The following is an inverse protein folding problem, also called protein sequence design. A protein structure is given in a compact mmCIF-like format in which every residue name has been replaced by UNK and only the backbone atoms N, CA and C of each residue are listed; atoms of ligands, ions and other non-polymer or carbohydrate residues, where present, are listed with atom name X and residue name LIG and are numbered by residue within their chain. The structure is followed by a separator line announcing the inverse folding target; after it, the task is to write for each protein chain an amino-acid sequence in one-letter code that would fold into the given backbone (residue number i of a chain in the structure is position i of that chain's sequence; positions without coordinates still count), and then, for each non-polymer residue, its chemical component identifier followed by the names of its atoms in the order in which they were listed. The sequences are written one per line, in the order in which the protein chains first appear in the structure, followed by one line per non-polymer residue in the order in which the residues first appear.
data_IF_747482164287
#
_entry.id   IF_747482164287
#
_cell.length_a   1.000
_cell.length_b   1.000
_cell.length_c   1.000
_cell.angle_alpha   90.00
_cell.angle_beta   90.00
_cell.angle_gamma   90.00
#
_symmetry.space_group_name_H-M   'P 1'
#
loop_
_entity.id
_entity.type
_entity.pdbx_description
1 polymer ?
#
# COMPACT_ATOMS: atom_id res chain seq x y z
N UNK A 1 -43.34 -23.48 33.59
CA UNK A 1 -43.57 -24.40 33.39
C UNK A 1 -43.39 -24.58 31.49
N UNK A 2 -42.58 -24.83 30.72
CA UNK A 2 -41.36 -25.33 30.75
C UNK A 2 -40.33 -25.12 29.56
N UNK A 3 -38.95 -25.55 29.75
CA UNK A 3 -37.88 -25.61 28.97
C UNK A 3 -37.92 -26.57 28.84
N UNK A 4 -37.19 -26.84 27.53
CA UNK A 4 -36.23 -28.02 27.63
C UNK A 4 -34.81 -28.03 26.99
N UNK A 5 -33.91 -27.96 27.87
CA UNK A 5 -32.41 -28.56 27.71
C UNK A 5 -32.22 -29.48 26.93
N UNK A 6 -31.11 -29.18 26.34
CA UNK A 6 -29.70 -30.04 25.54
C UNK A 6 -28.72 -29.48 25.60
N UNK A 7 -27.75 -30.26 26.43
CA UNK A 7 -26.53 -29.97 26.20
C UNK A 7 -25.51 -30.55 24.85
N UNK A 8 -24.60 -30.03 24.53
CA UNK A 8 -23.41 -31.25 24.30
C UNK A 8 -22.39 -30.40 23.82
N UNK A 9 -21.31 -30.69 24.31
CA UNK A 9 -19.94 -30.37 24.78
C UNK A 9 -19.20 -31.23 23.75
N UNK A 10 -18.41 -30.48 22.57
CA UNK A 10 -17.70 -30.82 21.73
C UNK A 10 -16.43 -30.21 21.82
N UNK A 11 -15.33 -30.77 22.64
CA UNK A 11 -13.95 -30.29 22.94
C UNK A 11 -13.53 -30.79 21.54
N UNK A 12 -12.57 -29.78 20.76
CA UNK A 12 -12.09 -29.89 19.85
C UNK A 12 -10.55 -29.92 20.11
N UNK A 13 -9.73 -30.39 20.46
CA UNK A 13 -8.24 -29.63 20.53
C UNK A 13 -7.72 -28.87 19.49
N UNK A 14 -7.03 -27.55 20.50
CA UNK A 14 -6.54 -27.07 19.07
C UNK A 14 -5.00 -27.27 19.46
N UNK A 15 -4.52 -28.02 18.06
CA UNK A 15 -3.43 -28.07 18.17
C UNK A 15 -2.43 -27.09 17.60
N UNK A 16 -1.93 -26.68 18.92
CA UNK A 16 -0.54 -25.69 18.91
C UNK A 16 0.72 -26.10 18.12
N UNK A 17 0.78 -25.62 17.07
CA UNK A 17 1.88 -25.62 16.18
C UNK A 17 2.50 -25.06 16.78
N UNK A 18 3.79 -25.44 17.40
CA UNK A 18 4.53 -24.83 18.26
C UNK A 18 5.72 -25.48 16.75
N UNK A 19 6.10 -23.83 16.85
CA UNK A 19 7.27 -23.66 15.84
C UNK A 19 8.29 -22.69 16.66
N UNK A 20 9.44 -23.71 17.13
CA UNK A 20 10.53 -23.18 17.38
C UNK A 20 11.45 -22.06 17.02
N UNK A 21 12.02 -21.38 18.13
CA UNK A 21 13.11 -20.86 17.76
C UNK A 21 14.11 -21.04 17.01
N UNK A 22 14.63 -20.69 16.35
CA UNK A 22 15.74 -20.67 15.90
C UNK A 22 16.81 -19.26 15.41
N UNK A 23 17.66 -19.26 16.38
CA UNK A 23 18.41 -17.79 16.72
C UNK A 23 19.14 -17.32 15.17
N UNK A 24 19.43 -16.11 15.60
CA UNK A 24 20.09 -15.12 14.63
C UNK A 24 20.92 -16.01 13.61
N UNK A 25 21.02 -15.52 12.37
CA UNK A 25 21.92 -14.88 11.56
C UNK A 25 22.09 -13.59 11.11
N UNK A 26 22.95 -12.19 11.31
CA UNK A 26 21.82 -10.95 10.80
C UNK A 26 22.45 -10.52 9.16
N UNK A 27 22.17 -9.79 8.97
CA UNK A 27 22.30 -8.97 7.45
C UNK A 27 21.24 -7.51 7.44
N UNK A 28 21.28 -6.71 7.14
CA UNK A 28 20.36 -5.60 7.53
C UNK A 28 19.35 -5.68 6.30
N UNK A 29 19.18 -6.73 5.39
CA UNK A 29 18.06 -7.18 4.87
C UNK A 29 17.06 -7.81 5.36
N UNK A 30 17.67 -8.80 6.45
CA UNK A 30 16.45 -9.63 6.96
C UNK A 30 15.70 -8.64 7.95
N UNK A 31 16.24 -7.51 8.50
CA UNK A 31 15.37 -6.58 9.51
C UNK A 31 14.32 -5.74 9.05
N UNK A 32 14.61 -5.15 7.42
CA UNK A 32 13.77 -4.77 7.03
C UNK A 32 12.58 -5.76 6.57
N UNK A 33 13.28 -7.09 6.19
CA UNK A 33 11.84 -7.99 5.42
C UNK A 33 11.42 -8.71 6.69
N UNK A 34 11.80 -8.95 8.18
CA UNK A 34 11.01 -9.49 9.32
C UNK A 34 10.04 -8.04 9.78
N UNK A 35 10.34 -6.50 9.39
CA UNK A 35 9.46 -5.80 9.66
C UNK A 35 8.15 -5.39 8.76
N UNK A 36 8.61 -5.69 7.71
CA UNK A 36 7.60 -6.15 6.65
C UNK A 36 6.00 -7.33 7.02
N UNK A 37 6.84 -8.00 7.78
CA UNK A 37 5.77 -9.48 8.05
C UNK A 37 5.06 -9.44 9.28
N UNK A 38 5.76 -8.39 10.17
CA UNK A 38 5.41 -8.17 11.08
C UNK A 38 3.85 -6.97 11.25
N UNK A 39 4.04 -5.98 10.15
CA UNK A 39 3.28 -5.07 9.48
C UNK A 39 1.66 -5.27 9.91
N UNK A 40 1.21 -5.28 10.93
CA UNK A 40 -0.19 -5.46 10.90
C UNK A 40 -0.87 -4.01 11.28
N UNK A 41 -1.26 -3.73 9.75
CA UNK A 41 -1.88 -2.23 9.88
C UNK A 41 -2.93 -2.51 10.87
N UNK A 42 -3.37 -1.66 12.56
CA UNK A 42 -4.24 -1.42 12.91
C UNK A 42 -5.69 -1.18 12.54
N UNK A 43 -6.63 -2.28 12.93
CA UNK A 43 -7.62 -2.15 12.23
C UNK A 43 -8.65 -0.92 13.35
N UNK A 44 -9.44 -0.21 13.10
CA UNK A 44 -9.83 0.44 13.40
C UNK A 44 -10.99 -0.11 14.75
N UNK A 45 -10.40 0.02 15.67
CA UNK A 45 -11.20 -0.30 16.87
C UNK A 45 -12.26 0.34 17.39
N UNK A 46 -13.44 0.57 16.82
CA UNK A 46 -14.62 0.82 17.48
C UNK A 46 -15.10 2.24 18.09
N UNK A 47 -15.08 3.51 16.86
CA UNK A 47 -16.34 4.25 17.94
C UNK A 47 -16.34 5.25 16.82
N UNK A 48 -17.85 5.20 15.82
CA UNK A 48 -18.28 6.06 15.29
C UNK A 48 -18.67 7.20 16.13
N UNK A 49 -17.85 8.21 16.21
CA UNK A 49 -17.88 9.42 17.24
C UNK A 49 -19.38 10.45 16.39
N UNK A 50 -20.01 10.61 17.29
CA UNK A 50 -21.16 11.79 16.61
C UNK A 50 -20.17 13.15 16.06
N UNK A 51 -20.85 12.88 14.64
CA UNK A 51 -20.06 14.38 13.51
C UNK A 51 -20.47 15.57 14.85
N UNK A 52 -19.70 16.30 15.52
CA UNK A 52 -20.01 17.58 16.02
C UNK A 52 -20.24 18.86 15.22
N UNK A 53 -21.06 19.44 15.13
CA UNK A 53 -21.43 20.96 14.39
C UNK A 53 -20.18 21.44 14.50
N UNK A 54 -19.50 22.00 13.38
CA UNK A 54 -18.59 22.64 12.76
C UNK A 54 -18.22 24.22 14.06
N UNK A 55 -17.52 23.95 14.94
CA UNK A 55 -17.34 25.18 15.41
C UNK A 55 -16.17 26.58 15.32
N UNK A 56 -16.50 27.51 15.70
CA UNK A 56 -15.62 28.69 15.10
C UNK A 56 -14.26 28.28 14.85
N UNK A 57 -14.17 27.48 15.82
CA UNK A 57 -12.22 26.88 15.58
C UNK A 57 -12.02 26.23 14.51
N UNK A 58 -13.16 25.25 13.83
CA UNK A 58 -13.26 24.42 12.67
C UNK A 58 -12.70 25.74 11.41
N UNK A 59 -13.70 26.50 11.57
CA UNK A 59 -13.91 27.41 10.25
C UNK A 59 -12.20 28.00 9.90
N UNK A 60 -11.32 28.41 11.53
CA UNK A 60 -10.07 29.00 11.48
C UNK A 60 -8.96 28.08 11.21
N UNK A 61 -9.33 26.83 11.43
CA UNK A 61 -8.02 25.39 10.93
C UNK A 61 -8.64 25.56 9.36
N UNK A 62 -9.83 25.54 8.87
CA UNK A 62 -10.03 25.23 7.41
C UNK A 62 -9.40 26.41 6.77
N UNK A 63 -9.55 27.53 7.69
CA UNK A 63 -8.89 28.66 6.60
C UNK A 63 -6.96 28.92 6.51
N UNK A 64 -6.74 28.25 7.30
CA UNK A 64 -5.32 28.07 7.64
C UNK A 64 -4.67 26.94 6.47
N UNK A 65 -5.79 26.19 5.94
CA UNK A 65 -5.07 24.72 5.36
C UNK A 65 -5.77 25.31 4.13
N UNK A 66 -6.90 26.23 3.69
CA UNK A 66 -6.87 26.78 2.26
C UNK A 66 -5.61 27.62 2.16
N UNK A 67 -4.83 28.50 3.31
CA UNK A 67 -3.91 29.11 2.75
C UNK A 67 -2.10 28.64 2.51
N UNK A 68 -2.31 27.22 2.59
CA UNK A 68 -1.02 26.68 2.31
C UNK A 68 -1.50 26.06 0.77
N UNK A 69 -0.42 27.07 0.75
CA UNK A 69 0.18 27.22 -1.20
C UNK A 69 0.65 25.38 -1.14
N UNK A 70 0.34 25.15 -2.98
CA UNK A 70 1.13 23.64 -3.03
C UNK A 70 2.35 23.34 -2.48
N UNK A 71 2.50 22.20 -1.74
CA UNK A 71 3.88 22.00 -1.20
C UNK A 71 4.57 21.02 -2.22
N UNK A 72 5.40 21.00 -3.10
CA UNK A 72 5.88 19.86 -3.78
C UNK A 72 6.86 19.17 -2.85
N UNK A 73 6.30 17.51 -3.15
CA UNK A 73 7.37 16.69 -2.91
C UNK A 73 8.31 16.56 -3.76
N UNK A 74 9.19 17.42 -3.64
CA UNK A 74 11.08 16.83 -4.54
C UNK A 74 11.51 16.03 -4.82
N UNK A 75 10.80 14.79 -3.36
CA UNK A 75 11.54 13.61 -3.68
C UNK A 75 10.81 12.85 -5.32
N UNK A 76 10.01 12.66 -4.71
CA UNK A 76 8.89 12.36 -5.96
C UNK A 76 9.30 13.10 -7.50
N UNK A 77 8.96 14.03 -7.99
CA UNK A 77 9.16 15.14 -8.54
C UNK A 77 10.39 15.07 -9.49
N UNK A 78 11.40 14.81 -8.81
CA UNK A 78 12.67 14.62 -9.32
C UNK A 78 12.44 12.76 -9.80
N UNK A 79 12.42 12.05 -8.42
CA UNK A 79 12.63 10.46 -9.14
C UNK A 79 11.89 9.91 -10.04
N UNK A 80 10.45 10.67 -10.37
CA UNK A 80 9.42 10.84 -11.24
C UNK A 80 10.51 11.31 -12.56
N UNK A 81 10.76 12.61 -13.24
CA UNK A 81 11.41 13.13 -13.83
C UNK A 81 12.97 12.15 -14.33
N UNK A 82 13.25 11.64 -13.43
CA UNK A 82 14.89 10.92 -13.81
C UNK A 82 14.53 9.71 -14.23
N UNK A 83 13.39 8.93 -13.74
CA UNK A 83 12.92 7.71 -14.46
C UNK A 83 12.65 7.68 -16.10
N UNK A 84 11.78 8.77 -16.43
CA UNK A 84 11.14 9.22 -17.13
C UNK A 84 12.64 9.81 -18.34
N UNK A 85 13.22 10.38 -18.08
CA UNK A 85 14.68 10.96 -18.39
C UNK A 85 14.95 9.84 -19.23
N UNK A 86 15.41 8.82 -18.05
CA UNK A 86 16.14 7.60 -18.38
C UNK A 86 15.33 6.81 -20.05
N UNK A 87 14.15 6.41 -19.45
CA UNK A 87 13.33 6.22 -20.28
C UNK A 87 13.58 6.25 -21.64
N UNK A 88 13.85 7.54 -22.10
CA UNK A 88 13.53 8.62 -23.07
C UNK A 88 15.11 7.63 -24.05
N UNK A 89 15.87 7.05 -22.84
CA UNK A 89 17.72 6.67 -23.74
C UNK A 89 16.87 5.49 -24.75
N UNK A 90 15.95 4.69 -24.24
CA UNK A 90 15.80 3.72 -25.25
C UNK A 90 15.29 3.67 -26.64
N UNK A 91 15.00 5.47 -26.69
CA UNK A 91 14.59 5.59 -28.57
C UNK A 91 15.80 5.82 -29.18
N UNK A 92 16.82 5.85 -29.03
CA UNK A 92 18.45 6.35 -29.51
C UNK A 92 18.90 4.65 -29.99
N UNK A 93 18.91 4.18 -31.31
CA UNK A 93 19.17 3.52 -31.59
C UNK A 93 20.74 2.64 -30.46
N UNK A 94 21.65 3.09 -30.32
CA UNK A 94 22.53 3.01 -29.28
C UNK A 94 22.25 1.97 -28.04
N UNK A 95 21.28 2.55 -27.36
CA UNK A 95 20.84 1.92 -26.34
C UNK A 95 19.56 1.33 -26.62
N UNK A 96 19.12 0.97 -27.70
CA UNK A 96 17.72 0.17 -28.04
C UNK A 96 18.05 -1.40 -27.93
N UNK A 97 17.49 -2.54 -26.93
CA UNK A 97 17.78 -3.83 -27.71
C UNK A 97 16.10 -4.61 -27.06
N UNK A 98 16.30 -5.72 -27.94
CA UNK A 98 15.07 -6.46 -28.30
C UNK A 98 15.06 -7.56 -27.06
N UNK A 99 16.43 -8.03 -26.38
CA UNK A 99 15.96 -8.71 -25.27
C UNK A 99 15.53 -7.53 -23.89
N UNK A 100 16.31 -6.35 -23.95
CA UNK A 100 15.56 -5.27 -23.32
C UNK A 100 14.04 -4.99 -23.02
N UNK A 101 13.48 -4.50 -24.35
CA UNK A 101 12.26 -5.00 -24.70
C UNK A 101 11.47 -5.87 -24.05
N UNK A 102 11.55 -7.09 -23.78
CA UNK A 102 11.14 -8.44 -23.57
C UNK A 102 11.46 -8.25 -21.99
N UNK A 103 12.62 -8.07 -21.26
CA UNK A 103 12.75 -8.12 -19.89
C UNK A 103 11.91 -7.05 -19.58
N UNK A 104 11.65 -5.86 -20.18
CA UNK A 104 10.97 -4.64 -19.76
C UNK A 104 9.47 -4.81 -19.37
N UNK A 105 8.48 -6.18 -20.82
CA UNK A 105 7.31 -6.42 -20.48
C UNK A 105 7.48 -7.55 -19.25
N UNK A 106 8.64 -8.55 -19.19
CA UNK A 106 8.24 -9.30 -18.25
C UNK A 106 8.71 -8.56 -16.59
N UNK A 107 9.25 -7.87 -16.61
CA UNK A 107 9.51 -7.11 -15.32
C UNK A 107 8.59 -6.26 -14.84
N UNK A 108 7.47 -5.58 -16.18
CA UNK A 108 6.44 -5.12 -15.44
C UNK A 108 5.19 -5.89 -15.05
N UNK A 109 5.28 -7.63 -15.58
CA UNK A 109 4.41 -8.33 -15.31
C UNK A 109 4.95 -8.51 -13.89
N UNK A 110 6.36 -9.10 -13.20
CA UNK A 110 6.82 -9.54 -12.24
C UNK A 110 6.75 -8.75 -10.99
N UNK A 111 6.84 -7.32 -11.65
CA UNK A 111 7.13 -6.22 -10.68
C UNK A 111 6.02 -5.56 -10.07
N UNK A 112 4.99 -4.92 -11.22
CA UNK A 112 3.73 -4.95 -10.99
C UNK A 112 2.47 -5.95 -10.84
N UNK A 113 2.17 -6.60 -12.02
CA UNK A 113 1.24 -7.53 -11.49
C UNK A 113 1.33 -8.33 -10.03
N UNK A 114 2.69 -8.96 -10.50
CA UNK A 114 2.45 -10.34 -9.04
C UNK A 114 2.87 -9.27 -7.77
N UNK A 115 4.07 -8.47 -7.69
CA UNK A 115 4.12 -7.25 -7.05
C UNK A 115 3.31 -6.57 -5.90
N UNK A 116 2.79 -5.91 -7.09
CA UNK A 116 1.84 -4.57 -6.72
C UNK A 116 0.34 -5.15 -6.60
N UNK A 117 -0.18 -6.00 -7.67
CA UNK A 117 -1.66 -5.85 -7.65
C UNK A 117 -2.13 -7.37 -7.02
N UNK A 118 -0.86 -8.48 -7.17
CA UNK A 118 -1.41 -9.71 -6.26
C UNK A 118 -0.43 -9.34 -4.93
N UNK A 119 -0.26 -8.73 -4.38
CA UNK A 119 0.73 -8.72 -3.10
C UNK A 119 0.15 -7.31 -2.54
N UNK A 120 0.87 -6.19 -2.66
CA UNK A 120 0.30 -5.23 -2.39
C UNK A 120 -1.29 -4.48 -2.30
N UNK A 121 -2.19 -5.34 -3.32
CA UNK A 121 -3.22 -4.77 -3.31
C UNK A 121 -3.91 -6.01 -2.86
N UNK A 122 -4.22 -7.43 -3.11
CA UNK A 122 -4.96 -8.25 -2.82
C UNK A 122 -4.51 -8.96 -1.64
N UNK A 123 -3.35 -9.28 -0.92
CA UNK A 123 -2.83 -9.95 0.29
C UNK A 123 -2.70 -8.56 1.45
N UNK A 124 -2.14 -7.67 0.97
CA UNK A 124 -1.64 -6.66 1.70
C UNK A 124 -3.02 -5.18 2.26
N UNK A 125 -3.47 -5.31 1.25
CA UNK A 125 -4.70 -4.19 1.64
C UNK A 125 -5.90 -5.06 1.82
N UNK A 126 -6.36 -5.86 1.02
CA UNK A 126 -8.09 -6.60 0.78
C UNK A 126 -7.36 -7.86 1.57
N UNK A 127 -6.49 -8.70 2.35
CA UNK A 127 -6.59 -9.46 3.12
C UNK A 127 -7.27 -10.96 2.23
N UNK A 128 -6.83 -10.43 0.81
CA UNK A 128 -7.84 -11.55 -0.27
C UNK A 128 -7.46 -13.11 -0.22
N UNK A 129 -6.12 -13.73 0.42
CA UNK A 129 -5.60 -14.65 0.68
C UNK A 129 -4.56 -15.04 1.61
N UNK A 130 -4.35 -16.39 1.92
CA UNK A 130 -3.01 -16.61 2.50
C UNK A 130 -1.98 -17.32 2.18
N UNK A 131 -0.40 -17.29 2.42
CA UNK A 131 0.37 -17.68 1.88
C UNK A 131 1.64 -18.13 2.56
N UNK A 132 2.17 -19.06 2.64
CA UNK A 132 3.45 -19.83 2.90
C UNK A 132 4.50 -18.05 3.50
N UNK A 133 5.40 -18.33 4.94
CA UNK A 133 5.83 -17.01 4.52
C UNK A 133 7.08 -16.82 3.50
N UNK A 134 7.67 -17.79 3.13
CA UNK A 134 8.64 -17.58 1.86
C UNK A 134 7.95 -16.67 0.68
N UNK A 135 6.69 -16.97 0.31
CA UNK A 135 6.23 -16.49 -1.03
C UNK A 135 5.70 -14.82 -0.45
N UNK A 136 5.64 -14.67 0.70
CA UNK A 136 4.73 -13.25 1.30
C UNK A 136 6.35 -12.38 1.09
N UNK A 137 7.57 -12.79 1.71
CA UNK A 137 8.25 -12.12 1.56
C UNK A 137 9.23 -12.00 0.27
N UNK A 138 9.30 -12.67 -0.75
CA UNK A 138 9.45 -12.98 -1.77
C UNK A 138 8.39 -11.97 -2.49
N UNK A 139 7.12 -11.82 -2.04
CA UNK A 139 6.47 -10.93 -2.98
C UNK A 139 6.74 -9.72 -2.33
N UNK A 140 7.03 -9.26 -1.25
CA UNK A 140 7.14 -8.29 -0.51
C UNK A 140 8.32 -7.63 -1.29
N UNK A 141 9.42 -8.37 -1.56
CA UNK A 141 10.64 -8.01 -2.54
C UNK A 141 10.54 -7.80 -3.89
N UNK A 142 9.55 -8.64 -4.39
CA UNK A 142 9.05 -7.84 -5.98
C UNK A 142 8.11 -6.65 -5.74
N UNK A 143 7.51 -6.41 -4.99
CA UNK A 143 6.63 -5.37 -5.12
C UNK A 143 7.52 -4.21 -4.43
N UNK A 144 8.43 -3.80 -3.62
CA UNK A 144 9.45 -2.99 -3.15
C UNK A 144 10.42 -2.22 -4.85
N UNK A 145 10.40 -3.52 -5.31
CA UNK A 145 11.21 -3.11 -6.79
C UNK A 145 10.37 -2.29 -7.29
N UNK A 146 8.86 -2.57 -7.24
CA UNK A 146 8.24 -1.64 -8.02
C UNK A 146 8.35 -0.23 -8.18
N UNK A 147 9.17 0.51 -6.79
CA UNK A 147 9.10 1.83 -6.48
C UNK A 147 7.65 2.64 -6.73
N UNK A 148 6.54 1.59 -6.14
CA UNK A 148 5.42 2.47 -5.88
C UNK A 148 4.83 2.68 -4.09
N UNK A 149 6.00 3.49 -3.81
CA UNK A 149 5.95 3.55 -2.31
C UNK A 149 6.34 2.54 -0.96
N UNK A 150 6.30 2.85 -0.14
CA UNK A 150 6.71 1.88 1.19
C UNK A 150 4.79 1.08 1.46
N UNK A 151 5.41 -0.39 1.55
CA UNK A 151 3.90 -1.07 1.76
C UNK A 151 2.75 -0.44 2.75
N UNK A 152 3.70 0.01 3.74
CA UNK A 152 2.43 0.94 4.61
C UNK A 152 1.63 2.16 4.11
N UNK A 153 2.09 3.15 2.95
CA UNK A 153 1.86 4.35 2.92
C UNK A 153 0.78 3.89 1.82
N UNK A 154 0.81 2.90 0.87
CA UNK A 154 0.17 2.19 -0.18
C UNK A 154 -1.08 1.77 0.11
N UNK A 155 -0.77 1.01 1.10
CA UNK A 155 -2.11 0.39 1.60
C UNK A 155 -3.18 1.50 2.09
N UNK A 156 -2.25 2.50 2.93
CA UNK A 156 -3.05 3.40 3.65
C UNK A 156 -3.46 4.34 2.37
N UNK A 157 -3.07 4.91 1.51
CA UNK A 157 -3.44 5.59 0.49
C UNK A 157 -4.55 4.93 0.06
N UNK A 158 -4.45 3.64 -0.56
CA UNK A 158 -5.21 2.65 -1.73
C UNK A 158 -6.77 2.48 -0.40
N UNK A 159 -6.79 2.23 0.72
CA UNK A 159 -7.96 1.97 1.59
C UNK A 159 -8.48 3.26 1.67
N UNK A 160 -8.20 4.78 1.86
CA UNK A 160 -8.52 5.52 1.55
C UNK A 160 -9.24 6.25 0.43
N UNK A 161 -8.82 5.80 -0.68
CA UNK A 161 -9.12 5.88 -1.93
C UNK A 161 -10.62 4.81 -2.16
N UNK A 162 -10.31 3.80 -1.55
CA UNK A 162 -11.85 3.14 -1.49
C UNK A 162 -12.84 3.75 -0.34
N UNK A 163 -12.48 4.15 0.70
CA UNK A 163 -13.38 4.93 1.57
C UNK A 163 -13.66 6.08 1.42
N UNK A 164 -13.45 6.69 0.18
CA UNK A 164 -14.17 8.36 -0.24
C UNK A 164 -13.92 8.17 -1.38
N UNK A 165 -14.00 7.13 -2.26
CA UNK A 165 -13.78 7.09 -3.76
C UNK A 165 -14.53 8.19 -4.69
N UNK A 166 -13.78 9.25 -5.26
CA UNK A 166 -14.19 10.66 -6.30
C UNK A 166 -15.21 11.44 -5.01
N UNK A 167 -14.89 11.31 -4.14
CA UNK A 167 -15.39 12.22 -2.82
C UNK A 167 -14.10 13.14 -2.42
N UNK A 168 -14.25 14.05 -1.57
CA UNK A 168 -13.56 14.93 -0.84
C UNK A 168 -13.41 14.03 -0.02
N UNK A 169 -11.42 14.25 -0.01
CA UNK A 169 -10.40 13.02 0.44
C UNK A 169 -9.93 11.92 -0.11
N UNK A 170 -10.63 11.76 -1.15
CA UNK A 170 -10.01 10.54 -1.66
C UNK A 170 -8.29 11.61 -2.80
N UNK A 171 -7.02 11.14 -2.60
CA UNK A 171 -5.90 11.27 -2.75
C UNK A 171 -5.72 11.66 -4.34
N UNK A 172 -6.38 10.53 -4.64
CA UNK A 172 -5.81 10.43 -6.61
C UNK A 172 -7.66 10.39 -7.59
N UNK A 173 -8.61 11.22 -7.09
CA UNK A 173 -9.58 11.65 -7.67
C UNK A 173 -9.69 11.79 -9.15
N UNK A 174 -10.10 10.87 -9.69
CA UNK A 174 -10.60 11.84 -11.06
C UNK A 174 -11.62 13.08 -11.52
N UNK A 175 -11.86 13.31 -10.19
CA UNK A 175 -13.13 14.21 -10.19
C UNK A 175 -12.15 15.70 -10.15
N UNK A 176 -10.63 15.42 -10.03
CA UNK A 176 -9.81 16.65 -9.72
C UNK A 176 -8.96 16.63 -11.30
N UNK A 177 -9.58 16.46 -12.27
CA UNK A 177 -8.92 15.94 -13.37
C UNK A 177 -7.82 14.89 -13.64
N UNK A 178 -7.52 14.45 -15.12
CA UNK A 178 -6.63 13.26 -15.51
C UNK A 178 -5.28 13.29 -15.26
N UNK A 179 -4.50 14.24 -15.22
CA UNK A 179 -3.62 14.98 -14.74
C UNK A 179 -3.24 14.62 -13.18
N UNK A 180 -4.32 15.05 -12.35
CA UNK A 180 -4.20 14.97 -11.14
C UNK A 180 -4.28 13.33 -10.99
N UNK A 181 -5.26 12.76 -10.88
CA UNK A 181 -5.36 11.59 -10.86
C UNK A 181 -3.98 10.23 -11.55
N UNK A 182 -3.56 10.94 -12.55
CA UNK A 182 -2.08 9.86 -13.09
C UNK A 182 -1.20 9.95 -12.27
N UNK A 183 -0.61 11.68 -11.83
CA UNK A 183 0.86 11.95 -11.45
C UNK A 183 0.74 12.86 -10.29
N UNK A 184 -0.13 13.59 -10.59
CA UNK A 184 -0.48 14.99 -9.87
C UNK A 184 -0.63 14.80 -8.32
N UNK A 185 -0.97 14.10 -8.00
CA UNK A 185 -1.22 13.40 -6.59
C UNK A 185 -0.24 13.06 -5.90
N UNK A 186 0.85 12.25 -6.51
CA UNK A 186 2.24 11.97 -5.91
C UNK A 186 3.10 13.28 -5.87
N UNK A 187 3.31 14.16 -6.27
CA UNK A 187 3.87 15.10 -6.72
C UNK A 187 3.89 16.17 -5.68
N UNK A 188 3.03 16.21 -5.00
CA UNK A 188 2.65 17.15 -4.01
C UNK A 188 2.69 16.67 -2.60
N UNK A 189 2.54 17.29 -1.20
CA UNK A 189 2.47 16.92 -0.16
C UNK A 189 0.91 16.95 0.48
N UNK A 190 0.72 15.41 1.00
CA UNK A 190 -0.85 15.11 1.22
C UNK A 190 -1.30 15.54 2.53
#
# INVERSE_FOLDING_TARGET
MLQPVWSRSATSSARKCRLRPCDAIGTGLAVVINRISDFRVPQPTGAVLPVQPATSRSAVSISRNVEKGIEWDWINVIGIAFFHLMALLALFPLFFSWSGLILAFLGNYLFGTLGINLFYHRFLTHKGFQCPKWLERLLAILAVCCFQDSPARWVAVHRRHHECSDEEGDPHSPVRGFLWAHVGWVLVKS
#
